data_IF_460635140910
#
_entry.id   IF_460635140910
#
_cell.length_a   1.000
_cell.length_b   1.000
_cell.length_c   1.000
_cell.angle_alpha   90.00
_cell.angle_beta   90.00
_cell.angle_gamma   90.00
#
_symmetry.space_group_name_H-M   'P 1'
#
loop_
_entity.id
_entity.type
_entity.pdbx_description
1 polymer ?
#
# COMPACT_ATOMS: atom_id res chain seq x y z
N UNK A 1 -7.34 17.09 -8.26
CA UNK A 1 -6.80 16.67 -9.21
C UNK A 1 -5.55 15.67 -8.35
N UNK A 2 -4.84 16.07 -7.35
CA UNK A 2 -3.86 15.52 -6.47
C UNK A 2 -4.63 14.75 -5.25
N UNK A 3 -5.70 15.17 -4.66
CA UNK A 3 -6.66 15.09 -3.75
C UNK A 3 -6.94 12.86 -3.92
N UNK A 4 -6.98 12.36 -4.95
CA UNK A 4 -6.42 11.20 -4.97
C UNK A 4 -5.43 10.05 -4.19
N UNK A 5 -4.47 11.21 -4.14
CA UNK A 5 -3.18 10.11 -3.61
C UNK A 5 -3.40 10.02 -2.43
N UNK A 6 -3.98 11.28 -1.64
CA UNK A 6 -4.75 11.62 0.56
C UNK A 6 -5.46 10.75 0.80
N UNK A 7 -4.99 10.41 1.84
CA UNK A 7 -5.99 9.64 2.87
C UNK A 7 -6.84 10.85 3.50
N UNK A 8 -7.88 10.36 3.18
CA UNK A 8 -9.95 10.70 3.96
C UNK A 8 -9.22 11.11 5.26
N UNK A 9 -9.80 12.33 6.11
CA UNK A 9 -10.18 11.73 7.54
C UNK A 9 -10.57 10.67 7.91
N UNK A 10 -10.10 9.99 8.87
CA UNK A 10 -10.84 8.71 9.88
C UNK A 10 -10.48 8.54 11.09
N UNK A 11 -11.33 8.05 12.01
CA UNK A 11 -10.99 8.23 13.52
C UNK A 11 -10.44 6.86 13.68
N UNK A 12 -10.35 5.82 12.98
CA UNK A 12 -9.73 4.72 12.79
C UNK A 12 -7.85 4.48 12.64
N UNK A 13 -7.80 3.43 13.87
CA UNK A 13 -6.24 3.64 13.48
C UNK A 13 -5.63 2.87 12.80
N UNK A 14 -4.88 3.28 12.15
CA UNK A 14 -3.94 2.62 10.79
C UNK A 14 -3.04 1.87 11.47
N UNK A 15 -2.86 0.66 11.10
CA UNK A 15 -1.45 -0.12 11.10
C UNK A 15 -1.10 -0.86 9.49
N UNK A 16 0.09 -0.71 9.07
CA UNK A 16 0.92 -1.00 8.39
C UNK A 16 1.58 -2.01 8.38
N UNK A 17 1.38 -2.80 7.46
CA UNK A 17 2.47 -4.38 7.04
C UNK A 17 3.70 -3.57 6.14
N UNK A 18 4.67 -3.42 6.42
CA UNK A 18 5.76 -2.84 5.92
C UNK A 18 7.11 -4.06 5.21
N UNK A 19 7.36 -3.78 4.54
CA UNK A 19 8.41 -4.39 3.67
C UNK A 19 8.67 -5.31 2.38
N UNK A 20 9.67 -6.20 2.50
CA UNK A 20 9.47 -6.82 0.79
C UNK A 20 8.79 -7.66 0.80
N UNK A 21 9.39 -7.86 -0.83
CA UNK A 21 8.08 -9.16 -1.17
C UNK A 21 8.38 -10.57 -0.79
N UNK A 22 7.12 -11.18 -0.72
CA UNK A 22 7.58 -12.66 -0.20
C UNK A 22 7.42 -12.78 1.47
N UNK A 23 7.62 -11.83 2.03
CA UNK A 23 8.02 -11.64 3.39
C UNK A 23 6.78 -12.11 4.55
N UNK A 24 5.25 -12.15 3.56
CA UNK A 24 4.48 -12.81 4.71
C UNK A 24 3.40 -11.33 5.12
N UNK A 25 4.00 -10.39 4.93
CA UNK A 25 2.62 -9.32 4.63
C UNK A 25 0.93 -9.38 4.41
N UNK A 26 0.70 -10.46 3.45
CA UNK A 26 -0.37 -10.45 3.31
C UNK A 26 -0.87 -11.42 4.12
N UNK A 27 -0.49 -12.53 4.24
CA UNK A 27 -0.79 -13.72 4.91
C UNK A 27 -1.27 -12.93 6.54
N UNK A 28 -0.33 -11.93 7.16
CA UNK A 28 -0.24 -11.42 8.59
C UNK A 28 -1.41 -10.42 8.94
N UNK A 29 -1.42 -9.17 7.22
CA UNK A 29 -2.66 -8.71 7.67
C UNK A 29 -3.91 -9.45 7.90
N UNK A 30 -4.26 -10.47 7.02
CA UNK A 30 -5.48 -10.79 6.71
C UNK A 30 -6.09 -11.77 8.54
N UNK A 31 -4.87 -12.49 8.68
CA UNK A 31 -4.61 -12.73 9.56
C UNK A 31 -4.95 -12.13 10.94
N UNK A 32 -4.23 -10.94 10.91
CA UNK A 32 -4.76 -9.64 12.10
C UNK A 32 -6.41 -8.91 12.04
N UNK A 33 -6.35 -9.03 10.63
CA UNK A 33 -7.95 -8.76 10.44
C UNK A 33 -8.71 -9.35 10.81
N UNK A 34 -8.94 -10.65 10.96
CA UNK A 34 -9.28 -11.49 11.25
C UNK A 34 -9.36 -11.81 12.96
N UNK A 35 -8.37 -11.41 13.58
CA UNK A 35 -8.09 -11.20 14.96
C UNK A 35 -9.14 -10.15 15.54
N UNK A 36 -8.77 -9.12 15.16
CA UNK A 36 -9.56 -7.73 15.64
C UNK A 36 -10.95 -7.58 14.89
N UNK A 37 -11.37 -8.54 14.09
CA UNK A 37 -12.92 -8.47 13.85
C UNK A 37 -12.81 -7.48 12.93
N UNK A 38 -12.00 -7.15 12.55
CA UNK A 38 -11.66 -5.48 11.13
C UNK A 38 -11.69 -5.97 9.75
N UNK A 39 -11.38 -5.21 8.87
CA UNK A 39 -11.04 -5.22 7.43
C UNK A 39 -9.17 -4.33 7.24
N UNK A 40 -9.20 -5.68 6.34
CA UNK A 40 -7.45 -5.18 6.00
C UNK A 40 -7.76 -4.34 4.12
N UNK A 41 -6.66 -3.28 3.96
CA UNK A 41 -6.47 -3.34 2.74
C UNK A 41 -5.34 -3.97 1.99
N UNK A 42 -5.78 -4.66 0.94
CA UNK A 42 -5.23 -5.76 -0.09
C UNK A 42 -3.50 -4.89 -0.78
N UNK A 43 -2.77 -5.38 -0.87
CA UNK A 43 -1.60 -4.69 -1.66
C UNK A 43 -2.25 -3.94 -3.25
N UNK A 44 -2.60 -3.04 -3.58
CA UNK A 44 -2.98 -2.93 -4.88
C UNK A 44 -1.97 -3.31 -6.22
N UNK A 45 -0.84 -3.56 -5.85
CA UNK A 45 -0.31 -2.92 -6.92
C UNK A 45 0.19 -4.81 -7.31
N UNK A 46 -0.21 -5.45 -6.68
CA UNK A 46 -0.40 -6.94 -7.17
C UNK A 46 -1.63 -7.54 -8.30
N UNK A 47 -2.60 -6.54 -7.71
CA UNK A 47 -3.94 -7.10 -8.85
C UNK A 47 -3.53 -5.99 -9.62
N UNK A 48 -2.97 -5.10 -9.91
CA UNK A 48 -2.49 -4.00 -11.20
C UNK A 48 -1.04 -4.83 -12.19
N UNK A 49 -0.56 -5.26 -11.13
CA UNK A 49 0.47 -5.80 -12.39
C UNK A 49 -0.03 -6.75 -12.67
N UNK A 50 -0.55 -7.67 -11.71
CA UNK A 50 -0.88 -9.23 -12.46
C UNK A 50 -2.33 -8.97 -13.70
N UNK A 51 -3.07 -7.85 -13.73
CA UNK A 51 -3.34 -7.74 -15.22
C UNK A 51 -2.69 -6.96 -15.86
N UNK A 52 -1.64 -6.08 -15.74
CA UNK A 52 -0.83 -5.78 -16.74
C UNK A 52 -0.07 -6.80 -17.61
N UNK A 53 0.52 -7.77 -16.60
CA UNK A 53 0.84 -9.03 -17.36
C UNK A 53 0.13 -9.91 -17.95
N UNK A 54 -0.81 -9.99 -17.55
CA UNK A 54 -2.16 -11.12 -18.29
C UNK A 54 -2.49 -10.48 -19.39
N UNK A 55 -2.77 -8.94 -19.58
CA UNK A 55 -3.12 -8.08 -21.06
C UNK A 55 -1.78 -7.75 -21.65
N UNK A 56 -1.02 -7.56 -21.20
CA UNK A 56 -0.03 -6.67 -22.24
C UNK A 56 1.65 -7.59 -21.74
N UNK A 57 1.59 -8.59 -21.44
CA UNK A 57 2.62 -9.08 -21.11
C UNK A 57 3.96 -8.34 -20.52
N UNK A 58 3.85 -7.19 -19.80
CA UNK A 58 4.63 -6.65 -19.26
C UNK A 58 4.59 -6.42 -17.67
N UNK A 59 6.38 -6.25 -16.93
CA UNK A 59 6.37 -5.92 -15.85
C UNK A 59 5.87 -4.72 -15.72
N UNK A 60 6.26 -4.25 -13.86
CA UNK A 60 5.65 -2.34 -13.68
C UNK A 60 7.50 -1.69 -14.36
N UNK A 61 6.63 -0.64 -14.93
CA UNK A 61 7.76 0.60 -15.26
C UNK A 61 7.11 1.65 -14.20
N UNK A 62 8.07 2.60 -14.50
CA UNK A 62 7.99 4.17 -13.42
C UNK A 62 6.11 4.27 -13.80
N UNK A 63 5.85 4.50 -14.82
CA UNK A 63 4.40 5.17 -15.68
C UNK A 63 3.39 4.17 -14.57
N UNK A 64 3.60 3.13 -14.26
CA UNK A 64 2.55 2.50 -13.22
C UNK A 64 2.41 2.73 -11.96
N UNK A 65 3.80 3.57 -11.02
CA UNK A 65 3.79 4.09 -10.27
C UNK A 65 2.60 4.66 -9.11
N UNK A 66 2.26 5.86 -10.50
CA UNK A 66 1.12 6.72 -9.61
C UNK A 66 -0.26 6.47 -10.03
N UNK A 67 -0.76 5.16 -10.98
CA UNK A 67 -1.71 4.66 -10.72
C UNK A 67 -1.64 3.45 -9.33
N UNK A 68 -0.48 3.14 -9.14
CA UNK A 68 -0.78 1.81 -8.02
C UNK A 68 -0.77 3.08 -6.79
N UNK A 69 -0.20 3.78 -6.91
CA UNK A 69 -0.40 4.86 -5.16
C UNK A 69 -1.86 5.24 -5.18
N UNK A 70 -2.35 5.57 -6.50
CA UNK A 70 -4.02 6.22 -6.64
C UNK A 70 -5.18 4.47 -6.27
N UNK A 71 -4.45 3.66 -6.72
CA UNK A 71 -5.71 2.52 -6.50
C UNK A 71 -4.68 2.24 -4.71
N UNK A 72 -4.02 1.76 -4.37
CA UNK A 72 -3.74 1.96 -3.16
C UNK A 72 -4.50 2.84 -2.08
N UNK A 73 -4.60 4.59 -2.43
CA UNK A 73 -5.24 5.12 -1.58
C UNK A 73 -6.86 4.77 -1.75
N UNK A 74 -6.62 4.52 -2.76
CA UNK A 74 -8.65 4.85 -3.33
C UNK A 74 -8.98 3.55 -2.35
N UNK A 75 -8.48 2.27 -2.52
CA UNK A 75 -8.71 1.01 -1.66
C UNK A 75 -8.84 1.60 0.71
N UNK A 76 -7.55 2.33 1.02
CA UNK A 76 -7.47 2.67 2.11
C UNK A 76 -8.72 3.80 2.36
N UNK A 77 -9.11 4.84 1.82
CA UNK A 77 -10.19 5.31 1.82
C UNK A 77 -11.35 4.66 1.87
N UNK A 78 -11.68 3.75 1.20
CA UNK A 78 -12.98 3.07 1.07
C UNK A 78 -12.91 1.85 1.88
N UNK A 79 -11.92 1.49 2.94
CA UNK A 79 -11.76 0.39 3.54
C UNK A 79 -11.65 0.95 5.13
N UNK A 80 -11.30 2.56 5.24
CA UNK A 80 -11.57 3.52 6.54
C UNK A 80 -12.77 3.44 6.76
N UNK A 81 -13.65 3.30 5.81
CA UNK A 81 -15.04 3.64 6.33
C UNK A 81 -15.90 2.46 6.42
N UNK A 82 -15.31 1.45 6.55
CA UNK A 82 -15.87 -0.10 7.02
C UNK A 82 -15.13 -0.41 8.10
N UNK A 83 -13.86 -0.36 8.57
CA UNK A 83 -13.41 -0.63 9.72
C UNK A 83 -14.16 -0.17 10.77
N UNK A 84 -13.87 -1.00 12.13
CA UNK A 84 -14.67 -0.53 13.21
C UNK A 84 -13.39 0.78 13.82
N UNK A 85 -12.11 -0.01 14.71
CA UNK A 85 -11.63 0.63 15.36
C UNK A 85 -9.87 0.70 14.78
N UNK A 86 -9.60 -0.68 14.06
CA UNK A 86 -8.45 -0.66 13.37
C UNK A 86 -8.78 -0.79 11.73
N UNK A 87 -7.58 -0.37 11.11
CA UNK A 87 -7.66 -0.26 9.76
C UNK A 87 -6.22 -0.93 9.15
N UNK A 88 -6.51 -2.47 8.83
CA UNK A 88 -4.87 -3.34 8.56
C UNK A 88 -4.39 -3.09 7.27
N UNK A 89 -3.52 -2.44 6.93
CA UNK A 89 -2.85 -2.02 5.37
C UNK A 89 -1.83 -2.95 4.76
N UNK A 90 -1.89 -4.02 4.13
CA UNK A 90 -1.05 -4.13 2.86
C UNK A 90 -1.08 -3.89 1.80
N UNK A 91 0.10 -2.55 1.52
CA UNK A 91 0.91 -2.02 2.21
C UNK A 91 0.26 -0.30 2.38
N UNK A 92 1.32 0.31 2.40
CA UNK A 92 0.95 1.73 2.26
C UNK A 92 2.00 2.74 0.78
N UNK A 93 1.62 4.28 0.69
CA UNK A 93 2.40 4.67 -0.23
C UNK A 93 3.88 4.50 -0.22
N UNK A 94 4.55 4.78 1.09
CA UNK A 94 5.67 4.76 1.54
C UNK A 94 6.30 3.16 1.02
N UNK A 95 5.75 2.58 0.62
CA UNK A 95 6.40 1.09 -0.05
C UNK A 95 6.75 1.39 -1.29
N UNK A 96 5.94 2.22 -1.97
CA UNK A 96 5.75 2.48 -3.28
C UNK A 96 6.85 3.50 -3.37
N UNK A 97 7.37 4.46 -2.70
CA UNK A 97 7.95 5.47 -2.76
C UNK A 97 9.14 4.51 -3.10
N UNK A 98 9.83 3.53 -1.77
CA UNK A 98 11.01 3.16 -1.64
C UNK A 98 11.07 2.24 -2.77
N UNK A 99 10.37 1.17 -3.16
CA UNK A 99 10.07 0.55 -4.41
C UNK A 99 10.98 1.40 -5.85
N UNK A 100 10.12 2.63 -5.86
CA UNK A 100 10.86 3.94 -6.67
C UNK A 100 11.86 3.93 -6.94
N UNK A 101 12.31 4.15 -5.57
CA UNK A 101 14.17 4.95 -5.25
C UNK A 101 14.77 3.51 -5.52
N UNK A 102 14.39 2.39 -4.98
CA UNK A 102 15.30 0.90 -4.96
C UNK A 102 15.87 0.67 -6.37
N UNK A 103 14.37 0.68 -7.11
CA UNK A 103 14.73 -0.01 -8.75
C UNK A 103 14.60 1.41 -9.89
N UNK A 104 14.32 2.33 -9.42
CA UNK A 104 14.78 3.41 -11.02
C UNK A 104 15.38 4.89 -10.69
N UNK A 105 16.67 4.19 -9.67
CA UNK A 105 17.58 4.70 -9.51
C UNK A 105 17.59 6.50 -9.47
N UNK A 106 17.31 6.97 -8.17
CA UNK A 106 16.77 7.88 -7.31
C UNK A 106 15.25 9.24 -8.10
N UNK A 107 14.81 8.08 -9.21
CA UNK A 107 13.60 9.31 -9.37
C UNK A 107 12.35 8.62 -9.03
N UNK A 108 11.81 9.13 -7.70
CA UNK A 108 10.34 9.36 -7.34
C UNK A 108 9.57 10.14 -7.81
N UNK A 109 8.25 9.77 -8.46
CA UNK A 109 7.74 10.80 -8.66
C UNK A 109 7.35 12.16 -7.57
N UNK A 110 7.65 13.40 -7.32
CA UNK A 110 7.00 14.66 -6.92
C UNK A 110 5.97 14.18 -5.65
N UNK A 111 4.73 13.48 -6.36
CA UNK A 111 3.44 13.73 -5.91
C UNK A 111 3.68 12.38 -5.09
N UNK A 112 3.80 11.22 -6.02
CA UNK A 112 4.58 10.23 -4.73
C UNK A 112 4.72 10.19 -3.80
N UNK A 113 6.42 10.60 -3.79
CA UNK A 113 7.00 11.13 -2.60
C UNK A 113 6.09 12.32 -1.55
N UNK A 114 5.40 13.44 -1.89
CA UNK A 114 4.80 14.21 -1.67
C UNK A 114 3.80 13.39 -0.65
N UNK A 115 3.03 12.83 -1.25
CA UNK A 115 1.85 11.65 -0.53
C UNK A 115 2.11 10.38 0.93
N UNK A 116 3.25 9.61 -0.17
CA UNK A 116 4.09 9.10 0.98
C UNK A 116 4.38 9.81 2.41
N UNK A 117 4.82 10.65 2.17
CA UNK A 117 4.93 11.76 3.54
C UNK A 117 4.27 12.26 4.06
N UNK A 118 3.41 12.91 3.84
CA UNK A 118 1.96 13.47 4.06
C UNK A 118 1.03 12.35 4.83
N UNK A 119 0.63 11.66 4.14
CA UNK A 119 -0.17 10.17 4.81
C UNK A 119 0.38 9.90 5.85
N UNK A 120 -0.65 9.70 6.82
CA UNK A 120 -0.19 8.97 8.51
C UNK A 120 -0.46 7.85 8.60
N UNK A 121 -0.22 6.95 9.78
CA UNK A 121 -0.33 5.89 9.83
C UNK A 121 -0.03 5.72 11.44
N UNK A 122 -0.53 5.38 12.04
CA UNK A 122 -0.38 5.10 13.72
C UNK A 122 0.77 3.69 14.29
N UNK A 123 0.86 3.23 13.41
CA UNK A 123 1.60 2.01 13.62
C UNK A 123 2.37 1.36 12.45
N UNK A 124 3.38 1.22 12.43
CA UNK A 124 4.56 0.46 11.19
C UNK A 124 4.75 -1.30 11.63
N UNK A 125 4.34 -2.56 11.37
CA UNK A 125 5.33 -3.37 11.18
C UNK A 125 5.99 -4.12 10.25
N UNK A 126 7.17 -3.71 10.13
CA UNK A 126 8.22 -3.56 9.53
C UNK A 126 8.59 -5.31 9.44
N UNK A 127 8.07 -6.63 8.24
CA UNK A 127 8.69 -7.79 8.58
C UNK A 127 10.09 -7.73 7.47
N UNK A 128 11.06 -8.97 7.89
CA UNK A 128 12.16 -8.54 8.00
C UNK A 128 12.27 -9.81 6.30
N UNK A 129 13.59 -9.33 5.99
CA UNK A 129 13.90 -9.70 4.63
C UNK A 129 13.81 -11.71 4.21
N UNK A 130 14.11 -12.43 5.55
CA UNK A 130 13.45 -13.85 5.82
C UNK A 130 11.69 -14.42 5.01
N UNK A 131 11.80 -15.55 4.39
CA UNK A 131 10.56 -15.68 4.17
C UNK A 131 10.28 -16.72 5.37
N UNK A 132 8.88 -16.60 5.75
CA UNK A 132 8.03 -17.23 6.60
C UNK A 132 8.66 -18.52 6.59
#
# INVERSE_FOLDING_TARGET
>A
MEEKYRQQPSDVLKVVLFGPESTGKTTLSEQLARHYHTVWVPEYAREYLQDKWNNERKTCEPHDLLPIAEGQMRLENKLAKKATDILICDTDLLETKVYSEAYYIGNCDPILEKYALQNTYDLYLLTYIDIP
#
